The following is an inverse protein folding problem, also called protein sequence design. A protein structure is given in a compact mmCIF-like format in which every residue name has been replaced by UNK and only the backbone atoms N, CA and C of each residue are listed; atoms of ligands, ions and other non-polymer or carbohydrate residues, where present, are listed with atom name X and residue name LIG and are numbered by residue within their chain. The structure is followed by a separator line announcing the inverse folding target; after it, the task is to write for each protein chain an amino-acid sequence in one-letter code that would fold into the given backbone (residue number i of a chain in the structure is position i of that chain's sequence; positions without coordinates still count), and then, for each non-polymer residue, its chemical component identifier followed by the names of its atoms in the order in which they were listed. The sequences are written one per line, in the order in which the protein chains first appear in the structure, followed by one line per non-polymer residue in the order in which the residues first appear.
data_IF_628874404658
#
_entry.id   IF_628874404658
#
_cell.length_a   1.000
_cell.length_b   1.000
_cell.length_c   1.000
_cell.angle_alpha   90.00
_cell.angle_beta   90.00
_cell.angle_gamma   90.00
#
_symmetry.space_group_name_H-M   'P 1'
#
loop_
_entity.id
_entity.type
_entity.pdbx_description
1 polymer ?
#
# COMPACT_ATOMS: atom_id res chain seq x y z
N UNK A 1 10.05 -114.63 7.07
CA UNK A 1 10.82 -114.15 7.84
C UNK A 1 10.59 -112.58 8.40
N UNK A 2 9.50 -112.72 9.52
CA UNK A 2 9.38 -111.85 10.50
C UNK A 2 9.64 -110.28 11.04
N UNK A 3 8.57 -109.75 11.10
CA UNK A 3 7.57 -109.45 11.99
C UNK A 3 8.29 -108.56 13.04
N UNK A 4 8.34 -107.08 12.83
CA UNK A 4 8.07 -106.70 14.37
C UNK A 4 7.76 -105.28 14.53
N UNK A 5 5.97 -105.54 15.25
CA UNK A 5 5.58 -104.09 16.04
C UNK A 5 5.17 -102.83 15.31
N UNK A 6 4.61 -102.28 14.70
CA UNK A 6 2.70 -101.89 15.61
C UNK A 6 2.85 -100.68 16.63
N UNK A 7 2.87 -99.63 17.16
CA UNK A 7 1.71 -98.73 16.99
C UNK A 7 2.42 -97.69 17.99
N UNK A 8 2.13 -96.47 18.00
CA UNK A 8 1.91 -94.71 18.21
C UNK A 8 2.33 -93.72 17.35
N UNK A 9 1.22 -92.74 17.20
CA UNK A 9 0.27 -92.08 18.12
C UNK A 9 -0.97 -91.29 17.41
N UNK A 10 -2.20 -91.44 17.37
CA UNK A 10 -3.41 -90.56 17.36
C UNK A 10 -2.73 -89.58 18.48
N UNK A 11 -2.24 -89.12 18.73
CA UNK A 11 -2.29 -87.13 19.36
C UNK A 11 -2.08 -86.35 18.66
N UNK A 12 -2.14 -85.73 17.09
CA UNK A 12 -1.25 -84.67 16.51
C UNK A 12 -2.90 -82.98 16.28
N UNK A 13 -4.24 -83.66 16.52
CA UNK A 13 -5.44 -83.05 15.97
C UNK A 13 -5.86 -81.54 16.75
N UNK A 14 -5.49 -81.67 18.11
CA UNK A 14 -6.01 -80.84 19.31
C UNK A 14 -4.94 -79.56 19.39
N UNK A 15 -3.82 -79.29 19.03
CA UNK A 15 -3.30 -78.15 19.56
C UNK A 15 -3.18 -76.90 18.46
N UNK A 16 -4.05 -76.85 17.49
CA UNK A 16 -3.82 -75.36 16.40
C UNK A 16 -5.36 -75.25 16.11
N UNK A 17 -6.21 -74.71 17.52
CA UNK A 17 -6.84 -74.12 18.01
C UNK A 17 -6.82 -72.51 19.14
N UNK A 18 -5.74 -72.80 19.48
CA UNK A 18 -5.14 -72.10 21.06
C UNK A 18 -4.70 -71.41 21.05
N UNK A 19 -4.25 -71.07 19.23
CA UNK A 19 -2.74 -70.03 19.29
C UNK A 19 -2.67 -69.05 18.50
N UNK A 20 -4.18 -68.68 17.87
CA UNK A 20 -4.89 -67.49 17.09
C UNK A 20 -5.66 -66.00 18.06
N UNK A 21 -5.47 -66.36 19.33
CA UNK A 21 -5.92 -65.36 19.99
C UNK A 21 -4.61 -64.02 21.06
N UNK A 22 -3.67 -64.04 20.40
CA UNK A 22 -2.32 -63.75 20.56
C UNK A 22 -1.42 -63.33 19.52
N UNK A 23 -2.04 -63.16 18.50
CA UNK A 23 -1.51 -61.72 17.69
C UNK A 23 -1.77 -60.25 17.97
N UNK A 24 -0.63 -59.64 17.78
CA UNK A 24 -1.81 -57.85 18.40
C UNK A 24 -2.13 -57.79 17.51
N UNK A 25 -3.13 -56.61 18.44
CA UNK A 25 -4.12 -55.89 17.28
C UNK A 25 -3.41 -54.37 17.04
N UNK A 26 -1.95 -54.14 17.56
CA UNK A 26 -1.04 -53.32 17.64
C UNK A 26 -0.32 -53.09 15.76
N UNK A 27 -0.25 -54.05 14.81
CA UNK A 27 0.37 -53.99 13.51
C UNK A 27 -1.15 -53.54 12.65
N UNK A 28 -2.19 -53.37 12.76
CA UNK A 28 -3.24 -52.84 12.16
C UNK A 28 -3.45 -51.18 12.29
N UNK A 29 -3.23 -50.67 12.49
CA UNK A 29 -3.04 -48.96 12.80
C UNK A 29 -1.66 -48.43 12.21
N UNK A 30 -0.43 -48.73 12.31
CA UNK A 30 0.70 -48.50 11.22
C UNK A 30 0.33 -48.24 9.26
N UNK A 31 -0.56 -49.30 8.85
CA UNK A 31 -0.50 -49.76 7.51
C UNK A 31 -1.48 -48.59 7.25
N UNK A 32 -2.86 -48.24 8.04
CA UNK A 32 -3.85 -47.34 7.55
C UNK A 32 -2.92 -45.87 7.67
N UNK A 33 -2.17 -45.48 9.11
CA UNK A 33 -1.70 -44.28 8.46
C UNK A 33 -0.32 -43.91 7.26
N UNK A 34 0.17 -45.11 7.48
CA UNK A 34 1.05 -45.22 6.22
C UNK A 34 0.64 -44.68 4.96
N UNK A 35 -1.10 -45.49 4.37
CA UNK A 35 -1.31 -45.74 3.44
C UNK A 35 -1.93 -43.78 2.78
N UNK A 36 -2.57 -43.19 4.28
CA UNK A 36 -3.29 -42.07 4.24
C UNK A 36 -2.04 -41.02 3.84
N UNK A 37 -0.71 -41.23 4.61
CA UNK A 37 0.45 -40.16 4.33
C UNK A 37 0.88 -40.23 2.93
N UNK A 38 0.67 -42.06 2.39
CA UNK A 38 1.59 -42.10 0.66
C UNK A 38 0.35 -41.76 -0.10
N UNK A 39 -0.87 -41.46 0.10
CA UNK A 39 -2.78 -41.04 -0.49
C UNK A 39 -2.18 -38.99 -0.43
N UNK A 40 -1.64 -38.80 0.65
CA UNK A 40 -1.23 -37.16 0.94
C UNK A 40 0.12 -37.20 0.12
N UNK A 41 0.82 -37.60 0.26
CA UNK A 41 2.11 -37.14 -0.27
C UNK A 41 1.62 -37.50 -2.27
N UNK A 42 1.01 -38.54 -2.34
CA UNK A 42 0.69 -38.36 -4.36
C UNK A 42 -0.27 -37.52 -4.55
N UNK A 43 -1.38 -37.10 -3.36
CA UNK A 43 -2.16 -35.86 -3.59
C UNK A 43 -0.87 -34.65 -3.93
N UNK A 44 -0.17 -34.39 -2.80
CA UNK A 44 0.85 -33.10 -2.71
C UNK A 44 1.62 -33.12 -4.48
N UNK A 45 2.18 -34.19 -4.63
CA UNK A 45 2.94 -34.12 -5.92
C UNK A 45 1.80 -33.89 -7.17
N UNK A 46 1.03 -34.11 -7.28
CA UNK A 46 0.28 -33.90 -8.49
C UNK A 46 -0.59 -31.97 -8.04
N UNK A 47 0.24 -31.33 -7.54
CA UNK A 47 -0.23 -30.05 -7.15
C UNK A 47 0.66 -29.24 -8.05
N UNK A 48 -0.41 -28.96 -9.01
CA UNK A 48 0.76 -27.35 -9.82
C UNK A 48 0.72 -26.69 -9.09
N UNK A 49 2.12 -25.82 -8.93
CA UNK A 49 1.58 -24.97 -8.18
C UNK A 49 1.70 -23.47 -9.24
N UNK A 50 0.89 -22.64 -9.53
CA UNK A 50 1.17 -21.47 -10.56
C UNK A 50 2.24 -20.78 -9.94
N UNK A 51 3.24 -20.36 -11.34
CA UNK A 51 4.41 -19.85 -11.24
C UNK A 51 4.31 -18.75 -11.96
N UNK A 52 4.79 -17.36 -11.82
CA UNK A 52 4.77 -16.02 -12.76
C UNK A 52 5.86 -16.44 -13.33
N UNK A 53 5.95 -16.60 -14.52
CA UNK A 53 7.22 -16.38 -15.41
C UNK A 53 8.02 -15.44 -15.50
N UNK A 54 6.90 -14.12 -15.48
CA UNK A 54 8.10 -12.79 -15.10
C UNK A 54 6.97 -11.40 -14.40
N UNK A 55 7.06 -11.52 -12.79
CA UNK A 55 6.81 -11.05 -11.98
C UNK A 55 6.32 -9.36 -12.57
N UNK A 56 7.36 -8.95 -13.12
CA UNK A 56 8.01 -7.37 -13.63
C UNK A 56 6.62 -7.06 -14.42
N UNK A 57 6.57 -7.76 -15.57
CA UNK A 57 5.35 -7.36 -16.46
C UNK A 57 4.35 -7.52 -16.03
N UNK A 58 4.03 -8.37 -15.24
CA UNK A 58 2.82 -8.85 -14.42
C UNK A 58 2.47 -7.83 -13.75
N UNK A 59 3.63 -7.20 -12.67
CA UNK A 59 2.92 -5.61 -11.72
C UNK A 59 3.01 -4.12 -12.81
N UNK A 60 3.67 -4.30 -13.88
CA UNK A 60 3.11 -2.98 -14.71
C UNK A 60 2.15 -3.54 -15.37
N UNK A 61 1.91 -4.43 -15.90
CA UNK A 61 0.38 -4.59 -16.48
C UNK A 61 -0.59 -3.99 -15.47
N UNK A 62 -0.68 -4.28 -14.05
CA UNK A 62 -1.35 -3.83 -12.99
C UNK A 62 -1.33 -2.69 -13.25
N UNK A 63 -0.22 -1.67 -12.90
CA UNK A 63 0.01 -0.38 -12.61
C UNK A 63 -0.58 0.49 -14.17
N UNK A 64 -0.34 -0.59 -15.72
CA UNK A 64 -0.90 0.27 -16.43
C UNK A 64 -2.92 0.52 -16.97
N UNK A 65 -3.21 0.01 -14.96
CA UNK A 65 -5.26 0.12 -14.86
C UNK A 65 -4.93 1.32 -14.31
N UNK A 66 -4.31 2.34 -13.80
CA UNK A 66 -4.02 3.86 -13.62
C UNK A 66 -4.20 4.56 -14.98
N UNK A 67 -4.94 5.77 -14.72
CA UNK A 67 -5.46 6.21 -15.85
C UNK A 67 -5.10 7.71 -16.00
N UNK A 68 -4.46 7.88 -14.37
CA UNK A 68 -4.02 9.37 -14.79
C UNK A 68 -2.39 9.75 -13.13
N UNK A 69 -1.40 10.58 -13.10
CA UNK A 69 -0.54 10.04 -12.67
C UNK A 69 -1.36 10.81 -10.78
N UNK A 70 -2.03 11.80 -11.40
CA UNK A 70 -2.46 12.69 -10.42
C UNK A 70 -3.36 10.98 -9.03
N UNK A 71 -3.85 10.29 -9.44
CA UNK A 71 -4.17 8.92 -9.27
C UNK A 71 -3.27 7.89 -8.30
N UNK A 72 -1.93 7.97 -9.06
CA UNK A 72 -0.89 7.37 -8.25
C UNK A 72 0.04 8.26 -7.57
N UNK A 73 -0.38 9.21 -7.01
CA UNK A 73 -0.27 10.31 -6.33
C UNK A 73 -0.44 9.90 -5.29
N UNK A 74 -2.18 10.19 -5.34
CA UNK A 74 -2.99 10.03 -4.18
C UNK A 74 -3.22 8.65 -3.47
N UNK A 75 -2.78 7.44 -4.27
CA UNK A 75 -2.44 6.60 -3.45
C UNK A 75 -1.07 6.27 -2.27
N UNK A 76 -0.41 7.18 -2.59
CA UNK A 76 0.99 7.62 -1.76
C UNK A 76 0.29 8.65 -0.36
N UNK A 77 -0.25 9.40 -0.85
CA UNK A 77 -0.84 10.42 0.26
C UNK A 77 -1.69 9.48 1.60
N UNK A 78 -2.27 8.38 0.87
CA UNK A 78 -3.64 7.99 1.08
C UNK A 78 -2.97 7.01 2.20
N UNK A 79 -1.75 6.30 1.60
CA UNK A 79 -1.36 5.46 2.89
C UNK A 79 -0.79 5.94 4.17
N UNK A 80 -0.23 7.38 3.80
CA UNK A 80 -0.27 8.48 5.03
C UNK A 80 -1.63 8.51 5.79
N UNK A 81 -2.43 8.92 5.26
CA UNK A 81 -3.87 9.16 6.52
C UNK A 81 -3.98 7.64 7.40
N UNK A 82 -4.11 6.41 6.12
CA UNK A 82 -4.06 5.28 6.49
C UNK A 82 -3.28 4.84 7.62
N UNK A 83 -1.82 5.38 8.05
CA UNK A 83 -0.79 5.05 9.31
C UNK A 83 -1.27 5.73 10.37
N UNK A 84 -2.37 6.96 10.17
CA UNK A 84 -2.65 8.11 11.58
C UNK A 84 -4.23 7.23 11.73
N UNK A 85 -4.83 6.62 10.56
CA UNK A 85 -6.43 6.78 10.93
C UNK A 85 -6.74 6.13 12.18
N UNK A 86 -6.00 4.69 12.30
CA UNK A 86 -6.07 4.22 13.50
C UNK A 86 -6.24 5.08 15.03
N UNK A 87 -5.29 6.06 15.03
CA UNK A 87 -4.91 6.20 16.30
C UNK A 87 -6.37 7.65 16.45
N UNK A 88 -6.45 8.59 15.27
CA UNK A 88 -7.62 9.33 14.88
C UNK A 88 -8.66 8.41 15.80
N UNK A 89 -8.81 7.37 15.30
CA UNK A 89 -10.62 6.91 15.41
C UNK A 89 -10.65 6.84 16.68
N UNK A 90 -9.12 6.35 17.84
CA UNK A 90 -9.36 5.68 19.19
C UNK A 90 -9.49 7.35 20.15
N UNK A 91 -8.89 8.30 19.38
CA UNK A 91 -8.70 9.36 20.36
C UNK A 91 -10.06 10.31 20.05
N UNK A 92 -10.68 10.32 18.52
CA UNK A 92 -10.64 11.76 17.29
C UNK A 92 -9.62 12.95 17.39
N UNK A 93 -8.39 12.52 17.84
CA UNK A 93 -7.84 13.55 17.86
C UNK A 93 -6.58 12.77 17.07
N UNK A 94 -5.19 14.00 16.55
CA UNK A 94 -4.24 12.99 16.07
C UNK A 94 -3.11 13.31 17.22
N UNK A 95 -2.19 12.78 17.63
CA UNK A 95 -1.50 12.79 18.95
C UNK A 95 -0.43 14.28 18.39
N UNK A 96 -0.09 14.12 17.39
CA UNK A 96 0.39 15.57 17.05
C UNK A 96 -0.46 16.24 15.40
N UNK A 97 0.09 17.38 15.00
CA UNK A 97 -0.18 17.56 14.01
C UNK A 97 0.11 16.91 12.68
N UNK A 98 -0.84 16.15 11.73
CA UNK A 98 -0.40 15.48 10.75
C UNK A 98 -0.31 16.32 9.36
N UNK A 99 1.18 16.17 9.52
CA UNK A 99 1.40 17.05 7.40
C UNK A 99 2.00 16.20 6.46
N UNK A 100 1.24 16.58 5.61
CA UNK A 100 1.47 15.68 4.25
C UNK A 100 1.87 16.48 3.51
N UNK A 101 3.13 16.26 2.26
CA UNK A 101 3.11 17.17 1.49
C UNK A 101 3.38 16.51 0.42
N UNK A 102 2.98 17.46 -1.14
CA UNK A 102 3.26 16.53 -2.45
C UNK A 102 3.79 17.57 -3.31
N UNK A 103 4.98 16.95 -3.33
CA UNK A 103 6.11 18.23 -4.14
C UNK A 103 6.36 17.66 -5.36
N UNK A 104 6.16 18.62 -6.78
CA UNK A 104 5.90 19.00 -8.02
C UNK A 104 7.07 19.55 -8.32
N UNK A 105 8.07 18.40 -8.78
CA UNK A 105 9.66 19.37 -9.40
C UNK A 105 9.45 19.04 -10.78
N UNK A 106 9.82 20.41 -11.43
CA UNK A 106 9.79 20.51 -13.17
C UNK A 106 10.92 20.99 -13.53
N UNK A 107 11.28 20.55 -14.43
CA UNK A 107 12.56 21.03 -15.39
C UNK A 107 12.01 21.37 -16.45
N UNK A 108 12.53 22.30 -17.07
CA UNK A 108 12.11 23.61 -17.88
C UNK A 108 10.64 23.53 -19.07
N UNK A 109 9.44 23.38 -17.56
CA UNK A 109 8.20 23.07 -17.65
C UNK A 109 7.76 21.35 -17.82
N UNK A 110 8.65 20.85 -18.00
CA UNK A 110 7.89 18.96 -18.19
C UNK A 110 8.11 18.48 -16.21
N UNK A 111 7.29 18.05 -15.71
CA UNK A 111 7.69 17.29 -14.52
C UNK A 111 8.35 16.13 -14.51
N UNK A 112 9.55 16.55 -13.71
CA UNK A 112 10.83 15.50 -13.49
C UNK A 112 10.45 14.40 -12.43
N UNK A 113 9.81 14.72 -11.58
CA UNK A 113 9.78 14.23 -10.27
C UNK A 113 8.72 14.43 -9.47
N UNK A 114 8.12 13.56 -8.55
CA UNK A 114 7.10 13.88 -8.01
C UNK A 114 6.88 12.85 -6.45
N UNK A 115 7.24 13.79 -5.14
CA UNK A 115 7.87 13.59 -4.16
C UNK A 115 6.28 13.59 -2.98
N UNK A 116 6.17 12.28 -2.56
CA UNK A 116 5.18 12.47 -1.32
C UNK A 116 5.69 12.18 0.34
N UNK A 117 5.30 13.14 0.60
CA UNK A 117 6.14 13.39 2.23
C UNK A 117 5.20 13.05 3.38
N UNK A 118 5.53 12.42 4.66
CA UNK A 118 4.29 12.34 5.99
C UNK A 118 5.80 12.78 7.10
N UNK A 119 5.11 13.07 7.93
CA UNK A 119 5.82 12.89 9.27
C UNK A 119 4.58 11.97 10.20
N UNK A 120 4.37 10.79 9.41
CA UNK A 120 3.87 9.55 10.58
C UNK A 120 4.61 8.59 11.26
N UNK A 121 4.22 7.73 11.58
CA UNK A 121 5.35 6.86 12.24
C UNK A 121 6.44 6.03 11.58
N UNK A 122 6.62 5.97 10.18
CA UNK A 122 6.99 5.01 9.69
C UNK A 122 7.90 3.77 9.86
N UNK A 123 8.24 3.43 8.63
CA UNK A 123 8.43 1.85 8.71
C UNK A 123 9.33 1.33 9.33
N UNK A 124 9.66 0.36 9.91
CA UNK A 124 10.55 -0.73 10.26
C UNK A 124 10.98 -1.43 9.16
N UNK A 125 12.41 -2.22 9.37
CA UNK A 125 12.93 -2.90 7.93
C UNK A 125 12.36 -3.94 7.37
N UNK A 126 11.30 -4.55 7.93
CA UNK A 126 10.76 -5.85 8.02
C UNK A 126 9.54 -5.36 6.97
N UNK A 127 8.43 -4.18 7.17
CA UNK A 127 7.94 -3.79 6.99
C UNK A 127 7.80 -2.89 5.69
N UNK A 128 9.19 -2.47 5.38
CA UNK A 128 9.42 -2.08 3.91
C UNK A 128 9.70 -2.52 2.92
N UNK A 129 10.38 -3.88 3.58
CA UNK A 129 11.06 -5.30 2.38
C UNK A 129 9.56 -5.82 1.99
N UNK A 130 8.34 -5.65 3.11
CA UNK A 130 6.92 -6.39 2.55
C UNK A 130 6.50 -5.80 1.15
N UNK A 131 6.84 -4.56 1.00
CA UNK A 131 6.70 -3.76 -0.27
C UNK A 131 7.12 -4.53 -1.64
N UNK A 132 7.88 -5.61 -1.08
CA UNK A 132 8.75 -6.14 -2.45
C UNK A 132 8.24 -8.06 -2.52
N UNK A 133 8.13 -8.41 -1.48
CA UNK A 133 7.94 -9.40 -0.90
C UNK A 133 6.18 -10.51 -1.24
N UNK A 134 5.51 -9.51 -0.80
CA UNK A 134 4.24 -9.70 -0.64
C UNK A 134 3.30 -8.97 -1.26
N UNK A 135 3.83 -8.73 -2.51
CA UNK A 135 2.87 -7.84 -3.63
C UNK A 135 1.69 -8.57 -3.78
N UNK A 136 0.86 -7.66 -3.98
CA UNK A 136 -0.55 -8.16 -3.89
C UNK A 136 -1.58 -8.56 -2.84
N UNK A 137 -0.73 -8.76 -1.75
CA UNK A 137 -1.21 -8.78 -0.31
C UNK A 137 -1.48 -7.53 0.48
N UNK A 138 -2.58 -6.90 1.07
CA UNK A 138 -2.94 -5.74 1.98
C UNK A 138 -3.20 -6.24 3.61
N UNK A 139 -2.54 -5.99 4.37
CA UNK A 139 -3.33 -6.06 5.69
C UNK A 139 -4.16 -5.34 5.94
N UNK A 140 -4.56 -4.17 4.78
CA UNK A 140 -5.96 -3.69 4.70
C UNK A 140 -7.39 -4.10 4.51
N UNK A 141 -7.26 -5.37 3.93
CA UNK A 141 -8.11 -6.18 3.06
C UNK A 141 -9.88 -6.18 4.12
N UNK A 142 -9.48 -6.45 5.47
CA UNK A 142 -10.39 -6.79 6.42
C UNK A 142 -10.82 -5.30 7.27
N UNK A 143 -10.41 -4.20 6.60
CA UNK A 143 -10.75 -3.05 7.37
C UNK A 143 -11.53 -2.34 6.81
N UNK A 144 -12.74 -2.08 6.91
CA UNK A 144 -13.64 -1.48 5.93
C UNK A 144 -13.49 0.39 5.74
N UNK A 145 -12.54 0.89 6.51
CA UNK A 145 -12.36 2.00 6.61
C UNK A 145 -10.84 2.69 5.57
N UNK A 146 -10.02 1.58 5.42
CA UNK A 146 -9.11 1.85 5.18
C UNK A 146 -9.14 1.67 3.33
N UNK A 147 -8.73 2.24 3.00
CA UNK A 147 -8.61 1.98 1.09
C UNK A 147 -7.46 0.82 0.60
N UNK A 148 -6.82 0.37 -0.50
CA UNK A 148 -5.84 -0.46 -0.82
C UNK A 148 -5.77 -1.64 -0.68
N UNK A 149 -6.70 -2.19 -0.85
CA UNK A 149 -7.13 -4.14 -0.30
C UNK A 149 -6.78 -4.77 -1.18
N UNK A 150 -6.16 -4.41 -2.12
CA UNK A 150 -5.65 -5.26 -3.33
C UNK A 150 -4.04 -5.31 -3.17
N UNK A 151 -3.11 -4.75 -2.39
CA UNK A 151 -1.78 -4.78 -1.89
C UNK A 151 -0.49 -3.98 -3.33
N UNK A 152 -1.53 -3.38 -4.12
CA UNK A 152 -0.48 -3.09 -5.57
C UNK A 152 -0.42 -1.72 -5.54
N UNK A 153 -0.87 -1.05 -4.44
CA UNK A 153 -0.53 0.54 -4.76
C UNK A 153 0.99 1.47 -4.73
N UNK A 154 1.61 0.81 -3.85
CA UNK A 154 3.19 1.20 -3.94
C UNK A 154 3.52 0.62 -5.32
N UNK A 155 3.23 -0.10 -6.13
CA UNK A 155 3.52 -0.49 -7.75
C UNK A 155 2.99 0.79 -8.89
N UNK A 156 1.99 1.39 -8.29
CA UNK A 156 1.47 2.16 -9.50
C UNK A 156 2.32 3.26 -10.37
N UNK A 157 3.82 3.65 -9.56
CA UNK A 157 4.90 4.30 -9.96
C UNK A 157 5.18 3.46 -11.54
N UNK A 158 5.01 2.34 -11.54
CA UNK A 158 5.43 2.03 -12.63
C UNK A 158 5.04 2.12 -13.80
N UNK A 159 3.64 2.77 -13.94
CA UNK A 159 2.89 3.66 -14.91
C UNK A 159 3.63 4.63 -15.74
N UNK A 160 4.06 5.46 -14.49
CA UNK A 160 4.34 6.61 -15.01
C UNK A 160 5.58 7.13 -14.89
N UNK A 161 6.60 6.15 -14.19
CA UNK A 161 8.05 6.24 -13.48
C UNK A 161 8.86 5.53 -13.46
N UNK A 162 10.11 6.12 -13.56
CA UNK A 162 11.51 5.24 -14.08
C UNK A 162 11.62 4.35 -12.80
N UNK A 163 11.72 5.23 -11.26
CA UNK A 163 12.16 4.90 -9.89
C UNK A 163 11.16 4.89 -9.21
N UNK A 164 11.23 4.04 -8.26
CA UNK A 164 10.23 4.63 -7.21
C UNK A 164 11.66 4.69 -6.08
N UNK A 165 11.58 5.47 -4.89
CA UNK A 165 13.03 6.09 -3.62
C UNK A 165 11.81 5.96 -2.42
N UNK A 166 11.57 4.78 -1.71
CA UNK A 166 11.34 5.40 -0.38
C UNK A 166 11.74 5.28 0.85
N UNK A 167 12.00 6.51 1.36
CA UNK A 167 12.79 6.45 2.67
C UNK A 167 11.86 6.64 4.09
N UNK A 168 12.23 6.00 4.78
CA UNK A 168 11.51 5.77 5.93
C UNK A 168 12.16 5.61 7.41
N UNK A 169 11.84 6.41 8.17
CA UNK A 169 12.08 6.13 9.96
C UNK A 169 11.40 6.02 10.86
N UNK A 170 11.43 4.63 11.36
CA UNK A 170 10.84 4.55 12.52
C UNK A 170 11.40 4.78 13.29
N UNK A 171 10.71 5.60 14.78
CA UNK A 171 10.65 5.30 16.09
C UNK A 171 12.15 4.55 17.06
N UNK A 172 11.75 3.10 16.11
CA UNK A 172 12.61 2.57 17.06
C UNK A 172 14.37 1.77 16.19
N UNK A 173 13.96 2.56 15.58
CA UNK A 173 15.29 2.65 14.04
C UNK A 173 16.28 3.81 14.90
N UNK A 174 17.48 3.71 14.50
CA UNK A 174 18.50 4.45 14.45
C UNK A 174 18.53 5.49 13.34
N UNK A 175 18.50 4.58 11.85
CA UNK A 175 18.23 5.68 10.84
C UNK A 175 17.46 5.75 9.26
N UNK A 176 17.45 6.73 8.80
CA UNK A 176 16.49 6.20 8.01
C UNK A 176 17.10 5.05 7.02
N UNK A 177 15.88 4.27 6.41
CA UNK A 177 16.04 3.12 5.69
C UNK A 177 15.44 3.39 4.44
N UNK A 178 16.36 2.94 3.41
CA UNK A 178 15.81 3.56 1.75
C UNK A 178 15.76 2.26 1.04
N UNK A 179 14.64 2.10 0.40
CA UNK A 179 14.59 1.44 -1.04
C UNK A 179 14.33 1.97 -1.96
N UNK A 180 14.95 0.92 -3.38
CA UNK A 180 14.83 1.89 -4.22
C UNK A 180 14.11 0.33 -5.40
N UNK A 181 12.92 1.20 -6.42
CA UNK A 181 12.69 0.12 -7.20
C UNK A 181 12.49 0.72 -8.91
N UNK A 182 13.31 -0.21 -9.44
CA UNK A 182 13.52 0.36 -10.53
C UNK A 182 12.33 -0.35 -11.48
N UNK A 183 11.43 0.40 -12.65
CA UNK A 183 10.38 -0.06 -13.02
C UNK A 183 10.87 -1.45 -13.88
N UNK A 184 12.25 -1.39 -14.41
CA UNK A 184 12.44 -2.79 -14.59
C UNK A 184 13.47 -4.10 -14.73
N UNK A 185 13.71 -3.57 -12.87
CA UNK A 185 14.55 -4.68 -12.12
C UNK A 185 13.49 -5.87 -11.60
N UNK A 186 14.32 -7.27 -11.92
CA UNK A 186 13.51 -8.14 -11.77
C UNK A 186 14.12 -8.89 -10.56
N UNK A 187 14.92 -8.17 -10.07
CA UNK A 187 15.54 -8.29 -8.60
C UNK A 187 15.98 -7.01 -8.05
N UNK A 188 15.22 -7.11 -6.66
CA UNK A 188 15.53 -5.91 -5.47
C UNK A 188 16.75 -6.35 -4.94
N UNK A 189 17.60 -4.95 -4.43
CA UNK A 189 18.30 -5.05 -3.62
C UNK A 189 17.97 -4.51 -2.08
N UNK A 190 18.40 -5.18 -1.07
CA UNK A 190 18.38 -4.71 0.31
C UNK A 190 17.77 -3.54 0.88
N UNK A 191 16.83 -3.02 1.33
CA UNK A 191 16.91 -1.64 1.59
C UNK A 191 18.32 -1.23 2.46
N UNK A 192 18.64 -0.04 2.30
CA UNK A 192 19.95 0.50 2.88
C UNK A 192 19.78 1.66 3.65
N UNK A 193 20.90 1.70 4.72
CA UNK A 193 21.13 2.43 5.14
C UNK A 193 21.16 3.95 4.88
N UNK A 194 20.30 4.87 4.70
CA UNK A 194 20.42 6.26 4.16
C UNK A 194 21.06 7.14 5.18
N UNK A 195 22.50 8.33 4.66
CA UNK A 195 23.04 9.10 5.75
C UNK A 195 22.39 10.29 5.53
N UNK A 196 21.01 10.44 4.54
CA UNK A 196 20.36 11.42 4.04
C UNK A 196 19.29 11.73 5.33
N UNK A 197 18.92 12.44 6.04
CA UNK A 197 18.02 12.77 6.95
C UNK A 197 16.43 13.13 6.16
N UNK A 198 15.28 12.55 6.81
CA UNK A 198 14.25 12.98 6.42
C UNK A 198 14.25 14.27 6.13
N UNK A 199 13.75 15.12 5.77
CA UNK A 199 12.93 16.54 5.37
C UNK A 199 11.69 16.17 5.81
N UNK A 200 11.12 17.01 6.87
CA UNK A 200 9.71 16.99 7.76
C UNK A 200 9.45 15.48 8.56
N UNK A 201 10.30 15.67 8.84
CA UNK A 201 10.01 14.47 10.36
C UNK A 201 9.28 14.93 11.07
N UNK A 202 8.63 13.76 11.96
CA UNK A 202 7.50 13.93 12.98
C UNK A 202 8.13 14.76 14.11
N UNK A 203 8.04 15.40 15.64
CA UNK A 203 8.91 15.81 16.57
C UNK A 203 9.93 14.44 16.80
N UNK A 204 9.75 13.28 16.92
CA UNK A 204 10.24 12.22 17.08
C UNK A 204 11.37 11.80 15.91
N UNK A 205 11.04 12.54 15.08
CA UNK A 205 12.49 12.11 14.04
C UNK A 205 11.77 11.06 13.11
N UNK A 206 10.31 11.02 12.84
CA UNK A 206 9.91 9.95 12.48
C UNK A 206 8.85 10.18 11.38
N UNK A 207 8.82 9.54 9.91
CA UNK A 207 8.25 9.78 8.70
C UNK A 207 8.31 8.28 7.51
N UNK A 208 7.63 8.95 6.08
CA UNK A 208 8.59 8.24 5.14
C UNK A 208 8.44 9.71 3.97
N UNK A 209 8.96 9.27 3.09
CA UNK A 209 9.23 10.38 2.21
C UNK A 209 9.25 9.02 0.51
N UNK A 210 8.23 9.32 -0.32
CA UNK A 210 8.18 8.61 -1.74
C UNK A 210 8.13 9.80 -2.70
N UNK A 211 9.55 9.09 -3.26
CA UNK A 211 9.88 9.79 -4.87
C UNK A 211 9.67 9.08 -5.98
N UNK A 212 8.87 9.26 -6.79
CA UNK A 212 8.66 8.87 -8.24
C UNK A 212 9.58 9.56 -9.12
N UNK A 213 10.75 9.19 -10.00
CA UNK A 213 11.69 9.93 -10.26
C UNK A 213 11.55 9.32 -11.83
N UNK A 214 12.13 10.27 -12.60
CA UNK A 214 11.97 9.97 -13.69
C UNK A 214 10.37 10.02 -15.00
N UNK A 215 10.10 10.87 -14.51
CA UNK A 215 8.39 10.74 -14.75
C UNK A 215 8.31 10.67 -16.49
N UNK A 216 7.27 9.54 -16.82
CA UNK A 216 7.23 9.59 -18.42
C UNK A 216 6.45 11.07 -18.42
N UNK A 217 7.10 11.82 -20.09
CA UNK A 217 6.49 12.90 -20.01
C UNK A 217 4.86 12.80 -20.64
N UNK A 218 4.65 11.86 -20.86
CA UNK A 218 3.07 11.38 -21.47
C UNK A 218 2.48 11.33 -20.33
N UNK A 219 3.03 11.33 -18.57
CA UNK A 219 2.22 10.92 -17.83
C UNK A 219 2.01 12.69 -16.80
N UNK A 220 3.09 13.60 -17.19
CA UNK A 220 3.88 14.56 -16.53
C UNK A 220 3.19 15.65 -17.20
N UNK A 221 2.08 15.51 -18.36
CA UNK A 221 1.92 16.63 -19.00
C UNK A 221 0.24 17.54 -18.73
N UNK A 222 -0.19 16.72 -18.10
CA UNK A 222 -1.39 16.96 -17.19
C UNK A 222 -1.33 17.64 -15.26
N UNK A 223 -0.32 17.27 -14.99
CA UNK A 223 -0.28 17.23 -13.75
C UNK A 223 0.38 18.20 -13.11
N UNK A 224 -0.35 19.20 -12.79
CA UNK A 224 -0.16 21.06 -11.84
C UNK A 224 -0.39 20.58 -10.79
N UNK A 225 -0.43 22.14 -10.17
CA UNK A 225 -0.42 22.15 -8.48
C UNK A 225 -1.32 22.02 -8.15
N UNK A 226 -2.16 22.85 -8.92
CA UNK A 226 -3.55 23.28 -9.04
C UNK A 226 -4.33 21.68 -9.10
N UNK A 227 -4.17 20.96 -10.51
CA UNK A 227 -4.55 19.95 -10.25
C UNK A 227 -4.41 19.01 -9.02
N UNK A 228 -3.20 18.60 -8.58
CA UNK A 228 -3.11 17.73 -7.54
C UNK A 228 -4.19 18.20 -6.34
N UNK A 229 -3.97 19.74 -6.27
CA UNK A 229 -4.80 20.46 -5.39
C UNK A 229 -6.33 20.42 -5.40
N UNK A 230 -6.54 20.36 -6.61
CA UNK A 230 -8.36 19.75 -7.08
C UNK A 230 -8.63 18.61 -6.77
N UNK A 231 -7.70 17.63 -6.98
CA UNK A 231 -7.79 15.86 -6.43
C UNK A 231 -7.38 15.66 -5.12
N UNK A 232 -6.54 16.23 -4.77
CA UNK A 232 -6.50 16.12 -3.08
C UNK A 232 -7.71 16.80 -2.35
N UNK A 233 -8.43 17.55 -2.71
CA UNK A 233 -9.82 18.11 -2.28
C UNK A 233 -11.06 17.14 -2.61
N UNK A 234 -11.26 16.70 -3.80
CA UNK A 234 -12.29 15.54 -4.43
C UNK A 234 -12.17 14.61 -3.47
N UNK A 235 -10.99 14.02 -3.47
CA UNK A 235 -10.90 12.81 -2.26
C UNK A 235 -10.37 13.03 -1.14
N UNK A 236 -10.18 13.88 -0.47
CA UNK A 236 -10.06 13.92 0.89
C UNK A 236 -11.02 15.03 1.73
N UNK A 237 -11.88 15.33 0.87
CA UNK A 237 -12.29 16.53 1.08
C UNK A 237 -13.01 16.74 2.61
N UNK A 238 -13.62 15.37 3.33
CA UNK A 238 -13.77 14.97 4.58
C UNK A 238 -13.18 14.95 5.94
N UNK A 239 -11.65 14.21 5.47
CA UNK A 239 -10.83 14.16 6.05
C UNK A 239 -9.89 15.56 6.44
N UNK A 240 -10.04 16.65 5.33
CA UNK A 240 -9.76 18.12 5.94
C UNK A 240 -10.38 18.84 6.46
N UNK A 241 -11.63 18.51 7.11
CA UNK A 241 -11.96 18.75 7.94
C UNK A 241 -11.55 18.97 9.41
N UNK A 242 -10.56 17.81 9.60
CA UNK A 242 -10.14 17.07 10.87
C UNK A 242 -9.62 18.31 11.38
N UNK A 243 -9.62 18.51 12.88
CA UNK A 243 -8.32 19.69 13.03
C UNK A 243 -6.83 18.84 13.09
N UNK A 244 -5.85 19.30 12.75
CA UNK A 244 -4.74 18.68 12.94
C UNK A 244 -4.14 18.37 11.60
N UNK A 245 -4.86 18.05 10.65
CA UNK A 245 -4.52 17.62 9.41
C UNK A 245 -4.03 18.88 8.43
N UNK A 246 -3.00 18.50 8.07
CA UNK A 246 -2.61 19.86 6.69
C UNK A 246 -1.61 18.76 5.57
N UNK A 247 -2.50 18.52 4.58
CA UNK A 247 -1.95 18.87 3.03
C UNK A 247 -1.86 19.96 2.40
N UNK A 248 -0.06 19.93 1.83
CA UNK A 248 0.18 21.23 1.31
C UNK A 248 0.63 20.26 -0.19
N UNK A 249 0.63 21.43 -1.28
CA UNK A 249 1.06 20.75 -2.69
C UNK A 249 1.85 21.98 -3.30
N UNK A 250 3.19 21.55 -3.38
CA UNK A 250 4.39 22.86 -3.62
C UNK A 250 4.88 22.25 -5.24
N UNK A 251 5.21 23.40 -6.13
CA UNK A 251 5.88 22.94 -7.64
C UNK A 251 6.93 23.75 -6.98
N UNK A 252 7.87 23.16 -7.75
CA UNK A 252 9.55 23.91 -7.83
C UNK A 252 10.29 23.50 -9.17
N UNK A 253 10.38 24.89 -9.75
CA UNK A 253 11.00 24.59 -10.96
C UNK A 253 12.78 24.63 -10.86
N UNK A 254 12.92 23.34 -11.37
CA UNK A 254 14.28 23.03 -11.11
C UNK A 254 15.25 23.69 -12.30
N UNK A 255 16.64 24.89 -11.75
CA UNK A 255 17.41 25.17 -12.61
C UNK A 255 18.57 24.20 -12.70
N UNK A 256 19.13 23.54 -14.72
CA UNK A 256 19.48 22.65 -14.76
C UNK A 256 21.45 22.97 -14.09
N UNK A 257 21.27 24.06 -13.87
CA UNK A 257 22.96 24.39 -13.87
C UNK A 257 23.14 24.33 -12.24
N UNK A 258 22.06 23.90 -11.00
CA UNK A 258 22.61 23.59 -9.76
C UNK A 258 22.96 22.34 -9.87
N UNK A 259 21.98 21.65 -10.17
CA UNK A 259 22.38 19.71 -9.97
C UNK A 259 23.64 19.48 -10.03
N UNK A 260 24.12 19.75 -11.21
CA UNK A 260 25.68 18.97 -11.74
C UNK A 260 26.76 19.94 -10.57
N UNK A 261 26.38 21.05 -9.59
CA UNK A 261 27.33 21.56 -9.22
C UNK A 261 27.04 21.03 -7.66
N UNK A 262 25.74 20.55 -7.43
CA UNK A 262 25.93 19.95 -5.71
C UNK A 262 26.15 18.41 -6.03
N UNK A 263 26.45 18.00 -6.97
CA UNK A 263 27.00 16.65 -7.15
C UNK A 263 28.51 16.50 -7.07
N UNK A 264 29.25 17.71 -7.70
CA UNK A 264 30.60 18.07 -7.84
C UNK A 264 31.06 18.72 -6.53
N UNK A 265 30.72 19.31 -5.51
CA UNK A 265 31.18 19.09 -4.01
C UNK A 265 32.03 20.85 -3.97
N UNK A 266 31.66 21.65 -5.11
CA UNK A 266 32.84 22.43 -5.43
C UNK A 266 31.98 23.92 -4.15
N UNK A 267 33.06 24.45 -3.68
CA UNK A 267 32.36 25.82 -2.20
C UNK A 267 31.22 27.04 -2.89
N UNK A 268 30.45 27.19 -2.27
CA UNK A 268 29.17 28.17 -2.92
C UNK A 268 29.92 29.74 -2.58
N UNK A 269 29.85 30.10 -3.95
CA UNK A 269 29.69 31.56 -4.56
C UNK A 269 27.89 32.24 -4.26
N UNK A 270 28.48 33.41 -3.49
CA UNK A 270 27.39 34.27 -3.64
C UNK A 270 26.18 34.42 -4.90
N UNK A 271 25.06 34.32 -4.81
CA UNK A 271 24.40 33.87 -6.28
C UNK A 271 24.17 35.26 -6.18
N UNK A 272 24.22 36.11 -7.14
CA UNK A 272 24.05 37.83 -8.11
C UNK A 272 22.45 37.13 -8.60
N UNK A 273 21.17 38.10 -8.31
CA UNK A 273 20.05 38.02 -8.58
C UNK A 273 19.11 37.67 -9.57
N UNK A 274 18.42 36.15 -10.33
CA UNK A 274 18.47 35.89 -11.36
C UNK A 274 16.60 35.51 -10.69
N UNK A 275 15.94 35.84 -11.47
CA UNK A 275 14.59 35.68 -11.75
C UNK A 275 14.27 34.78 -10.80
N UNK A 276 13.26 35.15 -9.32
CA UNK A 276 12.96 34.11 -8.49
C UNK A 276 11.86 33.46 -9.19
N UNK A 277 12.73 32.11 -8.89
CA UNK A 277 12.11 30.58 -9.12
C UNK A 277 10.42 30.99 -8.88
N UNK A 278 9.50 30.88 -9.62
CA UNK A 278 8.13 30.45 -8.67
C UNK A 278 7.78 29.21 -8.32
N UNK A 279 8.00 29.30 -6.65
CA UNK A 279 7.86 28.93 -5.88
C UNK A 279 6.20 28.67 -4.76
N UNK A 280 5.06 27.77 -6.00
CA UNK A 280 4.03 27.73 -5.79
C UNK A 280 3.66 26.67 -4.40
N UNK A 281 2.77 27.33 -3.29
CA UNK A 281 3.02 26.54 -1.94
C UNK A 281 1.78 26.45 -1.66
N UNK A 282 0.58 25.60 -2.20
CA UNK A 282 -0.80 25.30 -1.27
C UNK A 282 -1.25 24.55 -0.70
N UNK A 283 -1.55 25.16 0.42
CA UNK A 283 -2.70 23.90 1.67
C UNK A 283 -3.87 24.37 1.12
N UNK A 284 -4.01 22.48 1.25
CA UNK A 284 -5.15 21.91 0.42
C UNK A 284 -6.09 22.48 1.64
N UNK A 285 -7.98 22.33 1.15
CA UNK A 285 -8.82 22.83 2.50
C UNK A 285 -10.19 22.47 2.16
N UNK A 286 -10.63 21.76 2.66
CA UNK A 286 -11.99 21.25 2.46
C UNK A 286 -13.24 22.02 1.80
N UNK A 287 -13.47 21.96 1.10
CA UNK A 287 -14.94 22.46 0.15
C UNK A 287 -16.09 23.36 1.37
N UNK A 288 -15.55 24.72 1.22
CA UNK A 288 -16.51 25.46 2.12
C UNK A 288 -18.34 25.60 1.70
N UNK A 289 -19.28 24.40 2.08
CA UNK A 289 -19.75 24.33 1.73
C UNK A 289 -20.98 25.74 2.15
N UNK A 290 -20.76 26.19 3.08
CA UNK A 290 -21.20 27.22 4.00
C UNK A 290 -21.05 28.58 3.21
N UNK A 291 -20.06 28.48 2.07
CA UNK A 291 -20.17 29.74 1.94
C UNK A 291 -20.91 29.54 0.27
N UNK A 292 -21.76 28.50 0.34
CA UNK A 292 -22.34 28.29 -1.49
C UNK A 292 -23.83 28.84 -1.09
N UNK A 293 -24.65 29.92 -1.86
CA UNK A 293 -25.89 30.12 -1.31
C UNK A 293 -26.81 29.20 -1.63
N UNK A 294 -27.82 28.59 -0.91
CA UNK A 294 -29.01 28.48 -1.23
C UNK A 294 -29.36 27.31 0.40
N UNK A 295 -30.26 26.36 0.57
CA UNK A 295 -30.65 25.59 1.52
C UNK A 295 -30.36 24.57 2.09
N UNK A 296 -30.01 24.76 3.16
CA UNK A 296 -29.55 23.47 4.19
C UNK A 296 -30.89 22.41 4.03
N UNK A 297 -30.74 21.35 3.51
CA UNK A 297 -31.92 20.51 3.70
C UNK A 297 -31.34 19.04 4.50
N UNK A 298 -32.06 18.94 5.49
CA UNK A 298 -31.79 17.52 6.42
C UNK A 298 -32.74 16.69 6.48
N UNK A 299 -33.01 15.51 5.66
CA UNK A 299 -34.44 14.60 5.39
C UNK A 299 -34.04 14.01 6.88
N UNK A 300 -35.61 14.53 7.47
CA UNK A 300 -35.78 13.49 8.44
C UNK A 300 -35.78 11.98 8.17
N UNK A 301 -34.02 10.90 7.94
CA UNK A 301 -34.02 9.94 7.96
C UNK A 301 -34.32 8.98 9.42
N UNK A 302 -35.71 8.05 9.66
CA UNK A 302 -35.79 6.92 10.85
C UNK A 302 -34.51 6.61 10.31
N UNK A 303 -33.28 6.68 10.73
CA UNK A 303 -32.28 5.98 11.14
C UNK A 303 -30.67 6.95 11.84
N UNK A 304 -30.76 6.23 12.77
CA UNK A 304 -29.58 6.70 13.40
C UNK A 304 -28.16 6.82 13.34
N UNK A 305 -28.19 5.98 12.04
CA UNK A 305 -27.14 5.41 11.39
C UNK A 305 -26.55 6.03 10.31
N UNK A 306 -27.41 6.81 9.77
CA UNK A 306 -27.41 7.62 8.46
C UNK A 306 -27.55 9.15 8.82
N UNK A 307 -26.33 10.16 9.09
CA UNK A 307 -26.56 11.28 8.89
C UNK A 307 -26.75 12.24 7.53
N UNK A 308 -27.71 12.50 6.85
CA UNK A 308 -27.89 13.30 5.74
C UNK A 308 -27.77 14.70 5.62
N UNK A 309 -26.75 15.49 5.43
CA UNK A 309 -26.79 16.89 5.12
C UNK A 309 -26.27 17.21 3.60
N UNK A 310 -27.53 17.76 3.30
CA UNK A 310 -27.53 18.65 1.64
C UNK A 310 -27.66 20.33 1.70
N UNK A 311 -27.22 20.39 0.98
CA UNK A 311 -26.61 22.07 0.56
C UNK A 311 -27.79 22.00 -0.99
N UNK A 312 -28.75 22.53 -0.87
CA UNK A 312 -29.40 22.29 -1.86
C UNK A 312 -29.17 24.33 -2.81
N UNK A 313 -27.66 24.13 -3.67
CA UNK A 313 -27.90 25.83 -4.14
C UNK A 313 -28.63 25.88 -4.94
N UNK A 314 -28.78 27.15 -5.21
CA UNK A 314 -30.01 27.82 -6.00
C UNK A 314 -29.35 28.05 -7.32
N UNK A 315 -28.57 27.69 -7.75
CA UNK A 315 -27.27 27.69 -8.59
C UNK A 315 -26.37 26.50 -8.79
N UNK A 316 -26.66 26.01 -10.47
CA UNK A 316 -25.34 24.60 -10.78
C UNK A 316 -24.11 25.48 -10.22
N UNK A 317 -23.14 24.48 -9.51
CA UNK A 317 -21.82 24.58 -9.12
C UNK A 317 -20.98 23.61 -9.81
N UNK A 318 -20.16 24.49 -11.08
CA UNK A 318 -19.13 23.35 -11.54
C UNK A 318 -18.44 22.37 -11.14
N UNK A 319 -18.58 21.53 -11.57
CA UNK A 319 -17.35 20.36 -10.70
C UNK A 319 -18.08 19.72 -9.34
N UNK A 320 -19.66 19.93 -8.45
CA UNK A 320 -20.19 19.88 -7.32
C UNK A 320 -21.26 19.47 -7.81
N UNK A 321 -20.81 17.58 -7.61
CA UNK A 321 -22.04 17.10 -7.74
C UNK A 321 -22.21 16.32 -5.97
N UNK A 322 -23.67 15.66 -6.12
CA UNK A 322 -23.42 14.96 -4.71
C UNK A 322 -22.66 14.17 -4.64
N UNK A 323 -22.01 14.10 -3.62
CA UNK A 323 -20.91 13.26 -2.82
C UNK A 323 -21.89 12.27 -1.85
N UNK A 324 -21.59 11.09 -1.44
CA UNK A 324 -21.73 10.33 -0.26
C UNK A 324 -20.67 9.54 0.27
N UNK A 325 -20.43 10.00 1.92
CA UNK A 325 -19.15 9.75 2.26
C UNK A 325 -20.08 8.94 3.09
N UNK A 326 -18.66 7.64 3.05
CA UNK A 326 -18.97 6.53 4.89
C UNK A 326 -17.20 7.07 5.09
N UNK A 327 -17.41 7.01 6.59
CA UNK A 327 -16.14 7.01 7.32
C UNK A 327 -14.99 7.99 6.83
N UNK A 328 -15.69 9.08 6.39
CA UNK A 328 -14.47 10.26 5.63
C UNK A 328 -14.55 9.57 3.98
N UNK A 329 -14.29 9.04 3.31
CA UNK A 329 -14.37 8.60 2.18
C UNK A 329 -15.58 8.23 1.52
N UNK A 330 -15.50 8.38 -0.07
CA UNK A 330 -16.87 8.74 -0.73
C UNK A 330 -16.37 6.85 -1.15
N UNK A 331 -18.11 6.77 -0.77
CA UNK A 331 -18.95 5.48 -1.56
C UNK A 331 -18.62 5.98 -2.37
N UNK A 332 -18.76 5.95 -3.68
CA UNK A 332 -18.35 5.85 -5.11
C UNK A 332 -17.45 4.96 -5.20
N UNK A 333 -15.99 5.43 -4.48
CA UNK A 333 -14.62 4.39 -4.13
C UNK A 333 -14.97 2.98 -3.19
N UNK A 334 -15.67 3.15 -2.39
CA UNK A 334 -16.05 1.79 -1.85
C UNK A 334 -17.03 1.02 -2.26
N UNK A 335 -18.07 1.11 -2.76
CA UNK A 335 -18.68 0.70 -3.51
C UNK A 335 -18.26 -0.18 -4.67
N UNK A 336 -17.74 0.46 -5.10
CA UNK A 336 -16.83 -0.61 -6.88
C UNK A 336 -15.52 -1.41 -6.29
N UNK A 337 -15.44 -0.93 -4.74
CA UNK A 337 -13.71 -1.52 -4.42
C UNK A 337 -12.66 -1.46 -5.34
N UNK A 338 -12.77 -0.56 -6.01
CA UNK A 338 -11.74 -0.27 -6.59
C UNK A 338 -10.59 0.36 -6.32
N UNK A 339 -9.22 -0.24 -5.94
CA UNK A 339 -8.09 1.09 -5.31
C UNK A 339 -8.19 1.75 -6.83
N UNK A 340 -7.24 3.22 -6.77
CA UNK A 340 -7.20 4.32 -7.72
C UNK A 340 -7.55 3.41 -9.54
N UNK A 341 -6.93 2.73 -9.89
CA UNK A 341 -7.06 1.91 -11.17
C UNK A 341 -8.83 1.95 -11.45
N UNK A 342 -8.78 2.76 -12.55
CA UNK A 342 -9.97 2.32 -13.49
C UNK A 342 -9.86 1.66 -14.76
#
# INVERSE_FOLDING_TARGET
ATALRLASSRRAAHKWRALRSFFPRWLSSSTANEAAAAKAAVAEADRVNLTISNPVLLLNNVSHRYSSLSRIVLEYADNALDDREHEYRENEAYAYPLEIFVDLETRKGKLERVTVRDNCRGMRLAKLMRLLEHVGESEKKFTPWLNGQFGFGVHAFRAAADQLIVRTKHAEEDHVQELRICRMDTSFAPALKSALPLEHASPSGTGTEVVMDGIDPDWGHDLTCEEMVREIQHHFERLLTRSGLSIRVRERQIDSKRSEKAAAGGAARKAGGGAAAMDRDVRCSAFDYDSIEGRDFTPNVDNDKLKIRLKVADREHEGQRARVFLLGRRINEIGNILSFIR
#
